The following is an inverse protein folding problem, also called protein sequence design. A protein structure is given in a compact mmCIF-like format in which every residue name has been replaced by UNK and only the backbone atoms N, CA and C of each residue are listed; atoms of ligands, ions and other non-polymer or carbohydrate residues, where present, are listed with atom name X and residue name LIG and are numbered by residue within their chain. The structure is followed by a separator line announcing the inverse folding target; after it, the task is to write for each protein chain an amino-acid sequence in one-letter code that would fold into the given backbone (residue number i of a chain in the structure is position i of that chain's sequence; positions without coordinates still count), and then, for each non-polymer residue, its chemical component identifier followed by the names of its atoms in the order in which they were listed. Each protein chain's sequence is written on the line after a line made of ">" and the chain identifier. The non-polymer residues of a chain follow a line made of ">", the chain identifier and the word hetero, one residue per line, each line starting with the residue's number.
data_IF_915894007049
#
_entry.id   IF_915894007049
#
_cell.length_a   1.000
_cell.length_b   1.000
_cell.length_c   1.000
_cell.angle_alpha   90.00
_cell.angle_beta   90.00
_cell.angle_gamma   90.00
#
_symmetry.space_group_name_H-M   'P 1'
#
loop_
_entity.id
_entity.type
_entity.pdbx_description
1 polymer ?
#
# COMPACT_ATOMS: atom_id res chain seq x y z
N UNK A 1 -13.36 12.84 11.49
CA UNK A 1 -13.04 13.26 10.12
C UNK A 1 -13.13 12.37 8.67
N UNK A 2 -13.89 13.03 8.51
CA UNK A 2 -14.76 11.77 7.13
C UNK A 2 -13.48 11.36 6.31
N UNK A 3 -13.33 9.86 6.63
CA UNK A 3 -12.05 9.31 5.70
C UNK A 3 -13.05 8.44 4.77
N UNK A 4 -12.76 8.75 3.11
CA UNK A 4 -13.12 7.85 2.33
C UNK A 4 -12.20 6.61 1.96
N UNK A 5 -12.48 5.76 1.44
CA UNK A 5 -12.06 4.69 1.31
C UNK A 5 -10.82 4.78 -0.03
N UNK A 6 -10.07 4.27 0.37
CA UNK A 6 -9.33 4.19 -0.93
C UNK A 6 -9.63 4.14 -2.44
N UNK A 7 -9.44 4.72 -3.61
CA UNK A 7 -10.26 4.04 -4.50
C UNK A 7 -11.87 4.44 -4.46
N UNK A 8 -12.20 5.63 -3.33
CA UNK A 8 -13.72 6.37 -3.83
C UNK A 8 -13.55 7.07 -4.92
N UNK A 9 -14.93 7.68 -5.91
CA UNK A 9 -14.65 7.72 -7.11
C UNK A 9 -16.22 8.35 -6.99
N UNK A 10 -16.04 9.58 -7.75
CA UNK A 10 -17.30 10.80 -7.57
C UNK A 10 -18.16 9.76 -8.17
N UNK A 11 -19.71 9.92 -8.18
CA UNK A 11 -20.26 9.17 -8.94
C UNK A 11 -21.20 9.65 -10.02
N UNK A 12 -20.75 10.74 -10.45
CA UNK A 12 -21.25 11.40 -11.75
C UNK A 12 -20.24 10.87 -12.88
N UNK A 13 -19.01 11.09 -12.18
CA UNK A 13 -18.05 11.26 -13.81
C UNK A 13 -17.30 9.61 -13.69
N UNK A 14 -17.40 9.05 -12.32
CA UNK A 14 -16.95 8.02 -12.13
C UNK A 14 -15.25 7.85 -11.88
N UNK A 15 -14.74 9.44 -11.95
CA UNK A 15 -13.24 9.50 -11.60
C UNK A 15 -12.63 9.09 -9.97
N UNK A 16 -11.69 8.96 -9.70
CA UNK A 16 -11.25 8.76 -8.37
C UNK A 16 -10.99 10.36 -7.80
N UNK A 17 -11.29 10.30 -6.27
CA UNK A 17 -10.89 11.50 -5.88
C UNK A 17 -9.15 11.56 -5.45
N UNK A 18 -9.19 12.80 -5.80
CA UNK A 18 -6.98 12.66 -5.93
C UNK A 18 -7.33 14.46 -5.37
N UNK A 19 -5.42 14.92 -5.47
CA UNK A 19 -5.27 16.11 -4.80
C UNK A 19 -5.90 16.75 -5.55
N UNK A 20 -5.88 16.64 -7.01
CA UNK A 20 -6.00 17.56 -8.18
C UNK A 20 -7.71 17.49 -8.57
N UNK A 21 -8.50 16.89 -8.02
CA UNK A 21 -10.68 16.36 -8.04
C UNK A 21 -10.02 16.11 -6.57
N UNK A 22 -10.91 16.96 -5.70
CA UNK A 22 -11.25 17.26 -4.24
C UNK A 22 -12.59 16.73 -4.12
N UNK A 23 -13.18 16.11 -3.41
CA UNK A 23 -14.22 15.75 -2.90
C UNK A 23 -15.05 17.38 -2.48
N UNK A 24 -16.43 17.16 -3.16
CA UNK A 24 -17.54 18.77 -2.51
C UNK A 24 -18.61 17.66 -1.67
N UNK A 25 -19.26 18.73 -1.26
CA UNK A 25 -20.58 18.26 -0.50
C UNK A 25 -21.44 19.16 -1.06
N UNK A 26 -22.46 18.76 -1.31
CA UNK A 26 -23.83 20.01 -1.41
C UNK A 26 -24.70 19.72 -0.09
N UNK A 27 -25.60 20.68 0.19
CA UNK A 27 -26.53 20.41 1.41
C UNK A 27 -27.31 19.07 1.60
N UNK A 28 -27.78 18.50 0.49
CA UNK A 28 -28.20 16.81 0.74
C UNK A 28 -27.53 15.95 1.31
N UNK A 29 -26.20 16.58 1.18
CA UNK A 29 -25.01 15.93 1.90
C UNK A 29 -24.21 14.41 1.18
N UNK A 30 -24.85 14.68 -0.60
CA UNK A 30 -23.99 13.75 -1.56
C UNK A 30 -22.96 14.79 -2.03
N UNK A 31 -21.72 13.84 -2.63
CA UNK A 31 -20.42 14.01 -2.50
C UNK A 31 -20.11 13.96 -3.95
N UNK A 32 -19.25 15.28 -4.73
CA UNK A 32 -19.40 15.13 -5.89
C UNK A 32 -17.79 15.77 -6.22
N UNK A 33 -17.26 15.50 -7.17
CA UNK A 33 -16.12 16.75 -7.62
C UNK A 33 -16.33 18.01 -7.87
N UNK A 34 -15.62 19.21 -7.63
CA UNK A 34 -15.47 19.99 -8.30
C UNK A 34 -16.07 20.74 -9.53
N UNK A 35 -15.34 19.86 -10.72
CA UNK A 35 -15.64 19.90 -12.17
C UNK A 35 -17.28 19.39 -12.42
N UNK A 36 -17.65 18.89 -11.59
CA UNK A 36 -18.76 17.80 -11.68
C UNK A 36 -20.06 18.67 -11.04
N UNK A 37 -19.74 19.58 -9.81
CA UNK A 37 -20.76 20.80 -9.66
C UNK A 37 -20.86 21.55 -10.26
N UNK A 38 -19.85 21.95 -10.61
CA UNK A 38 -20.09 23.02 -11.39
C UNK A 38 -20.76 23.06 -13.43
N UNK A 39 -20.27 21.82 -13.86
CA UNK A 39 -21.25 21.45 -14.63
C UNK A 39 -22.52 21.24 -14.87
N UNK A 40 -23.02 20.82 -13.53
CA UNK A 40 -24.51 20.57 -13.04
C UNK A 40 -24.82 22.20 -12.83
N UNK A 41 -24.55 23.06 -11.99
CA UNK A 41 -24.87 24.36 -12.47
C UNK A 41 -24.67 25.26 -13.67
N UNK A 42 -23.63 25.03 -14.36
CA UNK A 42 -23.48 25.64 -16.07
C UNK A 42 -24.61 24.79 -17.02
N UNK A 43 -24.80 23.27 -16.51
CA UNK A 43 -25.90 22.92 -18.11
C UNK A 43 -26.96 23.08 -17.15
N UNK A 44 -27.99 23.43 -15.96
CA UNK A 44 -29.06 23.64 -15.46
C UNK A 44 -29.42 25.38 -16.30
N UNK A 45 -30.76 25.03 -17.09
CA UNK A 45 -31.21 25.99 -17.94
C UNK A 45 -31.67 27.31 -16.88
N UNK A 46 -31.02 28.63 -17.27
CA UNK A 46 -31.50 29.73 -16.27
C UNK A 46 -32.87 29.38 -15.72
N UNK A 47 -33.58 29.31 -16.30
CA UNK A 47 -35.34 28.80 -15.40
C UNK A 47 -34.89 28.15 -14.47
N UNK A 48 -34.33 27.43 -14.18
CA UNK A 48 -34.10 25.97 -13.35
C UNK A 48 -33.12 26.47 -12.21
N UNK A 49 -33.40 25.89 -10.94
CA UNK A 49 -32.22 25.63 -9.97
C UNK A 49 -31.53 24.46 -10.09
N UNK A 50 -30.01 24.48 -10.02
CA UNK A 50 -29.44 23.39 -10.01
C UNK A 50 -29.92 22.42 -8.64
N UNK A 51 -30.26 21.51 -9.48
CA UNK A 51 -30.79 20.07 -8.29
C UNK A 51 -29.48 18.91 -8.41
N UNK A 52 -29.52 18.48 -7.07
CA UNK A 52 -28.89 17.40 -6.78
C UNK A 52 -29.04 15.57 -8.10
N UNK A 53 -28.51 15.27 -8.67
CA UNK A 53 -28.88 14.16 -9.48
C UNK A 53 -29.54 12.74 -8.96
N UNK A 54 -29.18 12.62 -7.68
CA UNK A 54 -29.93 11.38 -7.14
C UNK A 54 -31.39 12.21 -5.84
N UNK A 55 -30.76 13.16 -5.11
CA UNK A 55 -32.01 13.56 -4.21
C UNK A 55 -33.12 14.95 -5.12
N UNK A 56 -32.61 15.01 -6.19
CA UNK A 56 -33.15 16.24 -6.56
C UNK A 56 -33.45 17.74 -5.59
N UNK A 57 -32.85 17.78 -4.40
CA UNK A 57 -32.68 18.69 -3.94
C UNK A 57 -32.05 19.98 -4.06
N UNK A 58 -32.37 21.29 -4.35
CA UNK A 58 -31.51 22.41 -4.60
C UNK A 58 -30.67 22.90 -4.20
N UNK A 59 -29.72 23.30 -4.80
CA UNK A 59 -28.23 23.87 -4.04
C UNK A 59 -27.43 25.18 -5.07
N UNK A 60 -27.21 25.55 -4.68
CA UNK A 60 -26.23 27.00 -5.44
C UNK A 60 -24.61 26.55 -5.05
N UNK A 61 -24.41 27.48 -5.92
CA UNK A 61 -22.42 27.48 -5.81
C UNK A 61 -22.27 27.53 -4.52
N UNK A 62 -22.27 29.02 -3.76
CA UNK A 62 -22.40 29.34 -2.60
C UNK A 62 -22.64 27.91 -1.30
N UNK A 63 -23.26 27.08 -1.79
CA UNK A 63 -23.61 25.91 -0.43
C UNK A 63 -22.70 24.60 -0.75
N UNK A 64 -22.07 24.32 -2.39
CA UNK A 64 -20.73 23.86 -1.82
C UNK A 64 -19.67 23.75 -0.77
N UNK A 65 -19.63 22.99 -0.51
CA UNK A 65 -18.56 22.78 0.81
C UNK A 65 -17.00 22.06 0.14
N UNK A 66 -15.95 22.12 0.40
CA UNK A 66 -15.07 21.44 0.52
C UNK A 66 -14.82 20.28 1.31
N UNK A 67 -14.84 19.19 1.09
CA UNK A 67 -14.33 18.12 2.14
C UNK A 67 -12.98 18.18 2.00
N UNK A 68 -12.65 18.61 3.27
CA UNK A 68 -11.05 17.98 3.97
C UNK A 68 -10.53 16.84 3.56
N UNK A 69 -10.02 16.61 2.37
CA UNK A 69 -9.61 14.88 2.28
C UNK A 69 -7.69 14.63 2.76
N UNK A 70 -7.36 14.19 4.01
CA UNK A 70 -6.16 13.87 4.05
C UNK A 70 -5.82 12.97 3.38
N UNK A 71 -5.12 13.33 1.83
CA UNK A 71 -4.61 12.15 1.24
C UNK A 71 -3.33 11.52 1.99
N UNK A 72 -3.56 10.43 2.74
CA UNK A 72 -2.81 9.65 3.64
C UNK A 72 -2.30 8.67 2.33
N UNK A 73 -1.54 9.35 1.07
CA UNK A 73 0.21 9.43 0.86
C UNK A 73 0.30 8.44 2.42
N UNK A 74 0.60 6.97 1.98
CA UNK A 74 1.53 6.40 2.73
C UNK A 74 3.35 6.75 3.46
N UNK A 75 3.19 7.74 3.85
CA UNK A 75 4.17 8.14 4.65
C UNK A 75 3.44 7.89 6.11
N UNK A 76 4.55 7.00 6.60
CA UNK A 76 4.58 6.66 7.80
C UNK A 76 4.84 7.56 9.15
N UNK A 77 3.68 7.71 10.37
CA UNK A 77 4.11 8.63 10.69
C UNK A 77 4.96 9.02 11.38
N UNK A 78 5.65 10.31 10.74
CA UNK A 78 6.62 10.98 11.29
C UNK A 78 6.42 11.58 12.58
N UNK A 79 7.19 11.17 13.47
CA UNK A 79 7.01 11.48 15.26
C UNK A 79 6.91 13.52 15.38
N UNK A 80 5.83 13.62 15.90
CA UNK A 80 5.62 14.99 16.04
C UNK A 80 6.96 15.59 17.24
N UNK A 81 7.14 17.00 15.97
CA UNK A 81 8.03 17.54 16.38
C UNK A 81 8.32 18.94 16.16
N UNK A 82 7.72 19.88 17.12
CA UNK A 82 7.25 21.10 17.90
C UNK A 82 7.11 22.53 16.78
N UNK A 83 6.22 23.26 16.87
CA UNK A 83 5.45 24.34 16.18
C UNK A 83 6.92 25.90 16.25
N UNK A 84 7.30 25.30 14.76
CA UNK A 84 8.33 26.63 14.78
C UNK A 84 7.41 28.11 14.12
N UNK A 85 7.40 29.23 15.02
CA UNK A 85 6.57 30.66 14.70
C UNK A 85 7.16 30.75 13.37
N UNK A 86 6.26 31.14 12.34
CA UNK A 86 6.66 31.61 11.23
C UNK A 86 5.56 33.02 11.33
N UNK A 87 6.33 34.02 11.36
CA UNK A 87 5.87 35.16 11.01
C UNK A 87 5.67 35.35 9.88
N UNK A 88 4.05 36.21 9.56
CA UNK A 88 3.54 37.34 8.88
C UNK A 88 4.80 37.19 7.53
N UNK A 89 4.30 37.13 6.29
CA UNK A 89 4.51 38.13 5.12
C UNK A 89 3.51 37.50 3.98
N UNK A 90 2.46 38.20 4.23
CA UNK A 90 1.48 38.51 3.67
C UNK A 90 1.91 39.88 1.96
N UNK A 91 2.00 39.67 0.53
CA UNK A 91 2.32 40.83 -0.10
C UNK A 91 1.78 40.21 -1.39
N UNK A 92 0.99 40.92 -1.92
CA UNK A 92 0.65 41.66 -3.04
C UNK A 92 1.04 40.26 -4.08
N UNK A 93 -0.31 39.93 -5.12
CA UNK A 93 -0.15 39.53 -6.46
C UNK A 93 -1.31 39.87 -7.08
N UNK A 94 -0.97 40.88 -7.62
CA UNK A 94 -2.34 41.23 -9.24
C UNK A 94 -2.12 40.40 -10.03
N UNK A 95 -3.49 40.04 -10.63
CA UNK A 95 -3.84 39.58 -11.61
C UNK A 95 -3.62 40.40 -12.91
N UNK A 96 -3.24 39.98 -13.75
CA UNK A 96 -3.05 40.52 -15.38
C UNK A 96 -3.05 39.47 -16.04
N UNK A 97 -4.28 39.55 -16.37
CA UNK A 97 -4.70 38.35 -18.06
C UNK A 97 -3.82 39.22 -19.09
N UNK A 98 -2.95 39.25 -20.01
CA UNK A 98 -3.12 39.23 -21.30
C UNK A 98 -2.30 37.93 -22.25
N UNK A 99 -2.95 37.75 -22.96
CA UNK A 99 -3.20 37.44 -24.24
C UNK A 99 -2.05 38.19 -25.02
N UNK A 100 -0.86 38.11 -25.21
CA UNK A 100 0.09 38.61 -26.53
C UNK A 100 0.59 37.72 -26.90
N UNK A 101 0.36 37.34 -28.37
CA UNK A 101 1.53 36.87 -29.42
C UNK A 101 2.66 37.21 -29.21
N UNK A 102 3.63 35.71 -28.97
CA UNK A 102 4.84 36.17 -29.41
C UNK A 102 5.49 36.25 -30.32
N UNK A 103 6.18 37.29 -30.95
CA UNK A 103 7.05 36.91 -32.42
C UNK A 103 8.65 36.04 -32.41
N UNK A 104 8.30 35.09 -33.32
CA UNK A 104 9.52 34.32 -33.63
C UNK A 104 10.90 35.83 -34.16
N UNK A 105 11.28 35.91 -32.99
CA UNK A 105 13.07 36.12 -33.02
C UNK A 105 13.59 35.30 -33.32
N UNK A 106 14.07 34.45 -34.39
CA UNK A 106 15.00 34.15 -34.83
C UNK A 106 17.02 34.54 -34.43
N UNK A 107 16.99 35.12 -33.05
CA UNK A 107 18.58 35.79 -32.99
C UNK A 107 19.41 34.89 -32.87
N UNK A 108 20.07 34.39 -33.88
CA UNK A 108 21.67 33.93 -34.05
C UNK A 108 22.69 34.84 -33.52
N UNK A 109 22.43 34.49 -32.07
CA UNK A 109 23.85 34.19 -31.19
C UNK A 109 24.48 32.78 -30.64
N UNK A 110 25.75 32.81 -31.55
CA UNK A 110 26.77 31.72 -31.59
C UNK A 110 27.64 31.85 -30.02
N UNK A 111 26.55 32.01 -28.86
CA UNK A 111 27.25 31.67 -27.27
C UNK A 111 27.68 30.01 -27.86
N UNK A 112 28.60 29.55 -27.30
CA UNK A 112 29.19 27.92 -27.15
C UNK A 112 28.19 27.23 -25.85
N UNK A 113 27.17 26.77 -26.20
CA UNK A 113 26.50 26.06 -25.14
C UNK A 113 27.79 25.70 -24.21
N UNK A 114 27.51 26.55 -22.84
CA UNK A 114 28.25 26.07 -21.66
C UNK A 114 28.09 24.49 -21.26
N UNK A 115 29.50 23.32 -20.85
CA UNK A 115 29.54 22.97 -20.75
C UNK A 115 28.44 21.64 -19.66
N UNK A 116 28.37 23.04 -18.81
CA UNK A 116 27.23 21.90 -17.78
C UNK A 116 25.53 21.76 -18.50
N UNK A 117 25.59 22.59 -19.37
CA UNK A 117 24.15 22.27 -20.21
C UNK A 117 24.02 20.81 -20.97
N UNK A 118 25.08 20.44 -21.77
CA UNK A 118 25.44 19.21 -22.38
C UNK A 118 25.24 17.94 -21.19
N UNK A 119 25.93 18.61 -20.08
CA UNK A 119 25.97 17.50 -18.70
C UNK A 119 24.65 17.21 -18.65
N UNK A 120 23.48 18.15 -18.09
CA UNK A 120 22.21 17.96 -18.07
C UNK A 120 21.94 17.12 -18.94
N UNK A 121 21.85 17.21 -20.13
CA UNK A 121 20.66 16.30 -21.19
C UNK A 121 21.25 14.87 -21.12
N UNK A 122 22.42 14.52 -20.96
CA UNK A 122 23.19 13.84 -20.84
C UNK A 122 22.76 12.96 -19.11
N UNK A 123 22.57 13.80 -18.44
CA UNK A 123 21.91 13.10 -17.23
C UNK A 123 20.33 12.73 -17.18
N UNK A 124 19.64 13.39 -18.00
CA UNK A 124 18.36 13.38 -17.81
C UNK A 124 18.01 12.01 -18.87
N UNK A 125 18.84 11.82 -19.85
CA UNK A 125 18.81 10.64 -21.13
C UNK A 125 19.02 9.02 -20.26
N UNK A 126 20.53 9.46 -19.15
CA UNK A 126 20.77 8.35 -18.30
C UNK A 126 19.17 7.86 -17.73
N UNK A 127 18.70 8.78 -16.83
CA UNK A 127 17.43 8.57 -15.82
C UNK A 127 16.33 7.91 -16.82
N UNK A 128 15.83 8.70 -17.95
CA UNK A 128 14.80 8.28 -19.00
C UNK A 128 15.46 6.31 -19.21
N UNK A 129 16.75 6.51 -19.74
CA UNK A 129 17.14 4.85 -19.84
C UNK A 129 17.68 3.79 -19.06
N UNK A 130 17.64 4.59 -17.44
CA UNK A 130 17.54 3.65 -16.57
C UNK A 130 16.03 3.20 -15.87
N UNK A 131 15.25 4.48 -16.44
CA UNK A 131 13.78 3.80 -15.78
C UNK A 131 13.12 2.97 -16.58
N UNK A 132 13.46 2.97 -18.39
CA UNK A 132 12.66 2.31 -19.22
C UNK A 132 13.44 0.63 -18.88
N UNK A 133 14.50 0.47 -18.30
CA UNK A 133 14.71 -0.87 -18.52
C UNK A 133 14.67 -1.63 -17.14
N UNK A 134 14.76 -2.86 -16.58
CA UNK A 134 14.85 -3.49 -15.67
C UNK A 134 16.25 -3.29 -15.37
N UNK A 135 16.93 -2.01 -14.64
CA UNK A 135 18.07 -2.04 -14.00
C UNK A 135 18.38 -2.82 -13.04
N UNK A 136 19.94 -2.89 -12.90
CA UNK A 136 20.18 -3.83 -11.27
C UNK A 136 20.38 -2.46 -10.17
N UNK A 137 20.39 -2.88 -9.25
CA UNK A 137 20.41 -1.85 -7.61
C UNK A 137 21.61 -1.07 -7.93
N UNK A 138 22.54 -1.76 -8.34
CA UNK A 138 24.57 -1.15 -8.55
C UNK A 138 23.93 -0.39 -9.57
N UNK A 139 23.63 -0.27 -10.94
CA UNK A 139 23.17 0.93 -11.65
C UNK A 139 22.05 2.12 -11.19
N UNK A 140 21.42 1.71 -10.87
CA UNK A 140 20.32 2.93 -10.08
C UNK A 140 21.33 3.67 -8.75
N UNK A 141 22.38 2.75 -8.08
CA UNK A 141 22.96 3.57 -6.66
C UNK A 141 24.17 4.76 -7.80
N UNK A 142 24.70 3.73 -8.97
CA UNK A 142 25.79 4.47 -9.65
C UNK A 142 25.48 5.92 -10.02
N UNK A 143 24.33 5.81 -10.74
CA UNK A 143 23.28 6.60 -11.09
C UNK A 143 23.14 7.81 -10.17
N UNK A 144 22.55 7.13 -9.12
CA UNK A 144 22.24 8.38 -8.02
C UNK A 144 23.72 9.06 -7.96
N UNK A 145 24.76 8.46 -7.55
CA UNK A 145 26.05 8.94 -7.30
C UNK A 145 26.32 9.86 -8.20
N UNK A 146 26.29 9.88 -9.76
CA UNK A 146 26.51 11.12 -10.50
C UNK A 146 25.72 11.79 -10.44
N UNK A 147 24.62 11.61 -9.81
CA UNK A 147 23.38 13.16 -10.06
C UNK A 147 23.54 13.95 -8.65
N UNK A 148 23.77 13.48 -8.28
CA UNK A 148 24.28 13.47 -6.58
C UNK A 148 25.48 14.90 -6.33
N UNK A 149 26.55 13.79 -6.99
CA UNK A 149 27.91 14.94 -7.45
C UNK A 149 27.66 15.81 -8.43
N UNK A 150 26.82 15.76 -9.66
CA UNK A 150 26.60 17.27 -10.28
C UNK A 150 26.24 17.97 -9.80
N UNK A 151 24.86 17.41 -8.84
CA UNK A 151 23.86 18.92 -8.08
C UNK A 151 24.80 19.39 -7.22
N UNK A 152 25.74 18.84 -6.60
CA UNK A 152 26.28 19.41 -5.64
C UNK A 152 27.43 20.26 -6.42
N UNK A 153 28.08 19.97 -7.70
CA UNK A 153 28.88 21.25 -8.45
C UNK A 153 28.37 22.49 -8.63
N UNK A 154 27.39 22.25 -9.15
CA UNK A 154 26.56 23.48 -9.70
C UNK A 154 25.67 24.38 -8.91
N UNK A 155 26.61 25.04 -7.93
CA UNK A 155 25.99 25.60 -6.37
C UNK A 155 25.13 27.04 -7.02
N UNK A 156 23.92 27.33 -8.01
CA UNK A 156 23.29 27.83 -8.37
C UNK A 156 21.74 27.32 -8.31
N UNK A 157 20.82 26.80 -7.38
CA UNK A 157 19.41 26.44 -7.79
C UNK A 157 18.77 27.26 -8.69
N UNK A 158 19.22 27.20 -10.27
CA UNK A 158 17.79 27.46 -11.26
C UNK A 158 16.49 26.93 -10.87
N UNK A 159 15.78 27.12 -11.63
CA UNK A 159 14.05 26.49 -11.28
C UNK A 159 14.33 25.15 -12.47
N UNK A 160 15.22 25.31 -12.79
CA UNK A 160 15.62 24.32 -14.43
C UNK A 160 16.62 22.86 -13.51
N UNK A 161 16.66 22.96 -12.45
CA UNK A 161 17.17 21.41 -11.45
C UNK A 161 16.17 20.93 -10.86
N UNK A 162 14.93 21.63 -10.94
CA UNK A 162 13.55 20.91 -9.88
C UNK A 162 13.56 19.06 -10.59
N UNK A 163 13.81 18.58 -11.95
CA UNK A 163 13.59 17.43 -12.50
C UNK A 163 14.49 16.52 -11.97
N UNK A 164 15.59 17.38 -11.86
CA UNK A 164 16.90 16.11 -11.76
C UNK A 164 17.06 16.14 -10.44
N UNK A 165 16.31 17.08 -9.34
CA UNK A 165 16.73 17.39 -7.78
C UNK A 165 15.84 16.16 -7.76
N UNK A 166 14.13 16.35 -8.32
CA UNK A 166 13.06 14.88 -7.75
C UNK A 166 13.33 13.75 -8.59
N UNK A 167 13.87 13.19 -9.82
CA UNK A 167 14.95 12.10 -9.92
C UNK A 167 15.59 11.65 -8.98
N UNK A 168 17.09 12.46 -8.22
CA UNK A 168 17.73 11.85 -7.42
C UNK A 168 16.85 11.82 -6.10
N UNK A 169 15.86 12.45 -5.89
CA UNK A 169 14.89 12.25 -4.32
C UNK A 169 14.09 10.80 -4.59
N UNK A 170 13.08 10.41 -5.90
CA UNK A 170 12.94 9.25 -6.14
C UNK A 170 13.83 7.72 -6.44
N UNK A 171 15.08 7.89 -7.02
CA UNK A 171 16.02 6.86 -6.51
C UNK A 171 16.70 6.68 -5.44
N UNK A 172 16.93 7.32 -4.47
CA UNK A 172 16.88 7.08 -3.32
C UNK A 172 15.90 6.26 -2.50
N UNK A 173 14.53 6.83 -2.65
CA UNK A 173 13.30 6.38 -2.36
C UNK A 173 13.58 4.91 -2.43
N UNK A 174 13.72 4.86 -4.29
CA UNK A 174 13.44 3.27 -4.53
C UNK A 174 14.82 2.42 -3.78
N UNK A 175 15.83 2.91 -3.76
CA UNK A 175 17.07 1.76 -3.04
C UNK A 175 16.50 1.87 -1.28
N UNK A 176 16.00 3.00 -0.52
CA UNK A 176 15.79 2.94 0.63
C UNK A 176 14.62 1.94 0.67
N UNK A 177 13.64 1.81 -0.18
CA UNK A 177 12.19 0.53 -0.07
C UNK A 177 12.84 -0.72 -0.40
N UNK A 178 14.01 -0.88 -1.48
CA UNK A 178 14.61 -2.24 -2.02
C UNK A 178 15.28 -2.52 -0.64
N UNK A 179 16.01 -1.77 0.11
CA UNK A 179 16.76 -1.98 1.30
C UNK A 179 15.95 -3.17 2.29
N UNK A 180 15.25 -1.71 2.47
CA UNK A 180 13.88 -2.31 3.49
C UNK A 180 12.90 -3.81 2.97
N UNK A 181 12.97 -3.59 2.21
CA UNK A 181 12.37 -5.21 1.34
C UNK A 181 13.52 -6.61 1.51
N UNK A 182 14.47 -6.01 1.54
CA UNK A 182 15.85 -6.96 1.10
C UNK A 182 15.79 -7.85 2.90
N UNK A 183 15.96 -6.46 4.07
CA UNK A 183 15.96 -6.96 5.44
C UNK A 183 14.86 -7.44 5.63
N UNK A 184 13.71 -6.93 5.67
CA UNK A 184 12.47 -7.42 6.05
C UNK A 184 12.22 -9.05 5.56
N UNK A 185 12.99 -9.10 4.48
CA UNK A 185 12.90 -10.62 3.54
C UNK A 185 13.67 -11.45 4.30
N UNK A 186 14.74 -10.68 4.82
CA UNK A 186 15.90 -11.86 5.44
C UNK A 186 15.44 -11.78 6.95
N UNK A 187 14.71 -11.25 7.38
CA UNK A 187 13.98 -11.30 9.06
C UNK A 187 12.92 -12.48 9.05
N UNK A 188 12.56 -12.11 8.03
CA UNK A 188 10.95 -13.31 7.81
C UNK A 188 11.32 -14.42 7.71
N UNK A 189 12.54 -14.74 7.05
CA UNK A 189 13.16 -16.40 6.74
C UNK A 189 13.79 -16.71 8.35
N UNK A 190 14.39 -15.83 8.54
CA UNK A 190 15.38 -16.10 10.21
C UNK A 190 14.02 -16.29 11.17
N UNK A 191 12.70 -15.78 11.15
CA UNK A 191 11.60 -15.85 12.18
C UNK A 191 10.93 -17.49 11.87
N UNK A 192 10.69 -17.33 10.32
CA UNK A 192 10.22 -18.97 9.44
C UNK A 192 11.43 -20.23 10.33
N UNK A 193 12.42 -19.46 10.22
CA UNK A 193 13.32 -21.12 10.27
C UNK A 193 13.32 -21.28 11.66
N UNK A 194 13.34 -20.12 12.58
CA UNK A 194 13.09 -20.21 14.19
C UNK A 194 11.74 -21.00 14.66
N UNK A 195 10.78 -20.75 14.07
CA UNK A 195 9.41 -21.34 14.27
C UNK A 195 9.10 -22.48 13.78
N UNK A 196 9.79 -22.70 13.07
CA UNK A 196 9.79 -24.70 12.02
C UNK A 196 11.02 -24.94 13.35
N UNK A 197 12.08 -24.58 13.58
CA UNK A 197 12.48 -25.43 15.18
C UNK A 197 11.82 -25.86 16.14
N UNK A 198 10.91 -24.80 16.40
CA UNK A 198 10.14 -25.08 17.72
C UNK A 198 9.02 -26.28 17.28
N UNK A 199 8.38 -25.60 15.94
CA UNK A 199 7.39 -27.22 15.71
C UNK A 199 8.23 -28.39 16.07
N UNK A 200 9.40 -28.71 15.75
CA UNK A 200 9.77 -30.00 15.36
C UNK A 200 10.33 -30.19 16.56
N UNK A 201 10.87 -29.37 17.68
CA UNK A 201 10.71 -29.64 18.77
C UNK A 201 9.85 -30.01 19.55
N UNK A 202 8.87 -29.11 19.51
CA UNK A 202 7.08 -29.55 20.13
C UNK A 202 6.65 -30.59 19.47
N UNK A 203 7.04 -31.19 17.93
CA UNK A 203 6.60 -32.38 17.71
C UNK A 203 7.58 -33.62 18.88
N UNK A 204 8.75 -33.39 18.70
CA UNK A 204 9.47 -34.68 19.42
C UNK A 204 8.89 -34.54 20.64
N UNK A 205 8.54 -33.47 21.38
CA UNK A 205 8.32 -34.27 22.76
C UNK A 205 6.80 -34.42 22.90
N UNK A 206 6.07 -34.18 21.64
CA UNK A 206 4.84 -35.19 21.90
C UNK A 206 4.80 -36.46 21.51
N UNK A 207 6.03 -36.78 20.63
CA UNK A 207 5.83 -38.23 20.52
C UNK A 207 6.53 -39.25 21.83
N UNK A 208 8.03 -38.30 22.38
CA UNK A 208 8.14 -38.75 23.49
C UNK A 208 6.67 -38.93 24.53
N UNK A 209 5.78 -38.13 25.08
CA UNK A 209 4.98 -38.13 25.91
C UNK A 209 4.34 -39.32 25.48
N UNK A 210 3.96 -39.38 24.21
CA UNK A 210 3.25 -40.65 23.90
C UNK A 210 4.13 -41.77 23.86
N UNK A 211 5.00 -41.66 23.85
CA UNK A 211 5.58 -43.39 24.23
C UNK A 211 5.48 -43.26 25.73
N UNK A 212 6.15 -42.46 26.55
CA UNK A 212 5.56 -42.73 27.63
C UNK A 212 4.23 -42.88 28.33
N UNK A 213 3.30 -42.13 27.67
CA UNK A 213 1.58 -42.58 27.91
C UNK A 213 1.51 -44.24 27.86
N UNK A 214 2.08 -44.40 26.56
CA UNK A 214 1.68 -46.01 25.77
C UNK A 214 2.43 -47.16 27.26
N UNK A 215 3.69 -46.85 27.36
CA UNK A 215 4.26 -47.55 28.75
C UNK A 215 3.75 -47.86 29.80
N UNK A 216 2.70 -46.56 30.13
CA UNK A 216 2.27 -46.63 31.22
C UNK A 216 0.77 -47.51 31.27
N UNK A 217 0.11 -47.03 30.23
CA UNK A 217 -0.94 -48.04 29.92
C UNK A 217 -0.53 -49.71 29.81
N UNK A 218 0.29 -49.83 29.46
CA UNK A 218 0.34 -51.30 29.11
C UNK A 218 0.53 -52.15 30.44
N UNK A 219 1.03 -51.76 32.03
CA UNK A 219 1.05 -52.51 33.02
C UNK A 219 -0.26 -52.43 33.72
N UNK A 220 -0.95 -51.40 33.65
CA UNK A 220 -1.86 -51.31 34.20
C UNK A 220 -3.76 -52.62 33.06
N UNK A 221 -3.34 -52.50 32.31
CA UNK A 221 -3.96 -53.63 31.55
C UNK A 221 -3.82 -54.46 31.70
N UNK A 222 -2.45 -55.45 31.81
CA UNK A 222 -2.46 -57.03 32.75
C UNK A 222 -3.00 -57.18 33.53
N UNK A 223 -2.69 -56.24 34.86
CA UNK A 223 -3.05 -56.18 36.20
C UNK A 223 -4.74 -56.45 36.16
N UNK A 224 -5.61 -55.54 35.41
CA UNK A 224 -6.87 -55.75 35.88
C UNK A 224 -7.45 -57.10 35.21
N UNK A 225 -6.41 -57.38 33.69
CA UNK A 225 -7.28 -58.96 33.12
C UNK A 225 -6.67 -60.14 34.47
N UNK A 226 -5.08 -60.21 34.61
CA UNK A 226 -5.26 -60.67 36.00
C UNK A 226 -6.35 -61.15 37.28
N UNK A 227 -6.72 -59.82 37.54
CA UNK A 227 -7.56 -59.56 38.87
C UNK A 227 -8.73 -60.27 38.70
N UNK A 228 -9.54 -60.45 37.05
CA UNK A 228 -10.31 -60.33 36.31
C UNK A 228 -10.39 -61.90 36.78
N UNK A 229 -9.51 -62.09 36.10
CA UNK A 229 -9.13 -64.23 35.69
C UNK A 229 -9.53 -64.72 37.14
N UNK A 230 -9.12 -64.06 38.35
CA UNK A 230 -9.50 -64.99 39.47
C UNK A 230 -10.67 -64.76 40.42
N UNK A 231 -10.91 -63.78 40.00
CA UNK A 231 -12.96 -63.10 40.00
C UNK A 231 -13.94 -64.18 39.43
N UNK A 232 -13.97 -64.84 38.18
CA UNK A 232 -14.32 -65.48 36.76
C UNK A 232 -14.81 -67.54 37.61
N UNK A 233 -15.64 -67.13 38.12
CA UNK A 233 -15.81 -68.77 38.91
C UNK A 233 -15.86 -69.71 37.54
N UNK A 234 -15.21 -70.84 37.38
CA UNK A 234 -15.75 -72.20 35.70
C UNK A 234 -16.82 -72.28 35.60
N UNK A 235 -17.86 -72.20 36.45
CA UNK A 235 -18.98 -72.75 35.84
C UNK A 235 -20.23 -71.37 34.96
N UNK A 236 -19.84 -70.55 34.74
CA UNK A 236 -20.94 -69.89 34.07
C UNK A 236 -20.70 -69.90 32.31
N UNK A 237 -19.55 -70.31 31.95
CA UNK A 237 -18.47 -70.31 30.89
C UNK A 237 -19.30 -70.33 29.38
N UNK A 238 -20.54 -71.39 29.66
CA UNK A 238 -21.34 -71.77 28.36
C UNK A 238 -23.23 -71.05 27.87
N UNK A 239 -23.02 -69.77 28.52
CA UNK A 239 -24.68 -68.99 28.42
C UNK A 239 -24.24 -67.69 27.37
N UNK A 240 -23.17 -67.27 26.85
CA UNK A 240 -23.53 -65.72 26.09
C UNK A 240 -21.98 -65.65 24.64
N UNK A 241 -22.72 -66.90 24.10
CA UNK A 241 -22.44 -66.32 22.53
C UNK A 241 -23.60 -66.12 21.70
N UNK A 242 -24.20 -64.46 21.94
CA UNK A 242 -24.40 -64.39 20.72
C UNK A 242 -23.79 -64.20 19.18
N UNK A 243 -24.89 -64.99 18.64
CA UNK A 243 -23.95 -64.87 16.94
C UNK A 243 -23.95 -63.90 16.18
N UNK A 244 -22.90 -63.80 15.86
CA UNK A 244 -22.25 -63.13 14.82
C UNK A 244 -23.43 -62.56 13.83
N UNK A 245 -23.54 -60.75 13.56
CA UNK A 245 -24.50 -59.69 13.27
C UNK A 245 -23.13 -59.55 12.43
N UNK A 246 -23.11 -60.34 11.04
CA UNK A 246 -22.03 -59.22 9.74
C UNK A 246 -22.69 -58.27 9.30
N UNK A 247 -21.59 -57.23 10.15
CA UNK A 247 -21.51 -55.84 9.38
C UNK A 247 -21.62 -55.89 8.00
N UNK A 248 -22.46 -54.95 7.61
CA UNK A 248 -22.49 -54.57 5.63
C UNK A 248 -21.34 -53.95 5.26
N UNK A 249 -20.76 -54.25 4.36
CA UNK A 249 -19.72 -53.65 3.67
C UNK A 249 -20.15 -52.28 2.80
N UNK A 250 -19.55 -50.86 3.37
CA UNK A 250 -19.79 -49.90 2.87
C UNK A 250 -19.23 -49.66 1.49
N UNK A 251 -19.73 -49.47 0.10
CA UNK A 251 -19.27 -49.20 -1.30
C UNK A 251 -18.25 -47.94 -1.34
N UNK A 252 -17.11 -48.28 -1.93
CA UNK A 252 -16.49 -47.11 -2.49
C UNK A 252 -16.98 -46.30 -3.44
N UNK A 253 -16.71 -45.37 -2.93
CA UNK A 253 -16.87 -43.90 -4.12
C UNK A 253 -15.95 -43.72 -5.02
N UNK A 254 -15.68 -43.55 -6.26
CA UNK A 254 -14.69 -43.28 -7.09
C UNK A 254 -14.62 -41.72 -7.27
#
# INVERSE_FOLDING_TARGET
>A
MLQLIPGSVCDVCAEEYGPHRPPHSIPCGHVFCATCCSKIIEKTLPKHTPACPFCREQFTRNDIRLIRFDYSNTSWPTPQGKPAIIEDMAGQFPATRQEARFPVVEDSFSSKPSSSRRTKTVLETKVAKVAAKKCSVEEVQTLLQELTQWLGHDGKPDDQFSSLTLSAALLRAILINHFAHAEATKSAKSLEATLKSKLDQSENTVVSLKSELREQVHPSSSRVCNEAADFLCPDVALALYPKSTRMPRSPCRA
#
